data_IF_361464738455
#
_entry.id   IF_361464738455
#
_cell.length_a   1.000
_cell.length_b   1.000
_cell.length_c   1.000
_cell.angle_alpha   90.00
_cell.angle_beta   90.00
_cell.angle_gamma   90.00
#
_symmetry.space_group_name_H-M   'P 1'
#
loop_
_entity.id
_entity.type
_entity.pdbx_description
1 polymer ?
#
# COMPACT_ATOMS: atom_id res chain seq x y z
N UNK A 1 -16.81 8.93 -13.46
CA UNK A 1 -16.95 8.20 -14.57
C UNK A 1 -18.05 7.39 -13.72
N UNK A 2 -19.34 6.96 -14.34
CA UNK A 2 -20.28 6.26 -13.15
C UNK A 2 -19.84 4.80 -13.77
N UNK A 3 -19.85 3.89 -12.50
CA UNK A 3 -19.94 2.23 -12.84
C UNK A 3 -21.01 1.59 -12.41
N UNK A 4 -21.74 0.59 -12.56
CA UNK A 4 -22.45 -0.33 -12.46
C UNK A 4 -21.70 -1.56 -12.23
N UNK A 5 -22.40 -2.19 -11.14
CA UNK A 5 -21.40 -3.46 -10.69
C UNK A 5 -22.39 -4.65 -9.58
N UNK A 6 -22.27 -5.86 -10.04
CA UNK A 6 -22.94 -6.54 -9.09
C UNK A 6 -21.99 -6.62 -8.20
N UNK A 7 -22.41 -6.54 -6.23
CA UNK A 7 -21.46 -6.93 -5.11
C UNK A 7 -22.46 -7.45 -4.21
N UNK A 8 -22.06 -8.21 -3.35
CA UNK A 8 -22.32 -9.11 -2.40
C UNK A 8 -22.65 -7.59 -1.37
N UNK A 9 -23.99 -7.63 -0.83
CA UNK A 9 -24.36 -6.59 0.38
C UNK A 9 -23.74 -6.71 1.19
N UNK A 10 -23.09 -8.23 1.78
CA UNK A 10 -22.18 -8.04 3.05
C UNK A 10 -21.06 -7.68 3.18
N UNK A 11 -20.23 -7.74 1.77
CA UNK A 11 -19.14 -7.41 1.81
C UNK A 11 -18.75 -5.62 1.97
N UNK A 12 -20.18 -4.94 0.98
CA UNK A 12 -20.20 -4.00 1.11
C UNK A 12 -20.28 -3.20 2.66
N UNK A 13 -21.17 -3.77 3.41
CA UNK A 13 -21.13 -3.44 4.94
C UNK A 13 -19.97 -3.50 5.83
N UNK A 14 -19.44 -4.77 5.43
CA UNK A 14 -18.60 -4.93 6.36
C UNK A 14 -16.65 -3.53 5.74
N UNK A 15 -17.11 -3.92 4.49
CA UNK A 15 -16.37 -2.21 3.76
C UNK A 15 -16.73 -1.35 4.62
N UNK A 16 -17.62 -0.64 4.68
CA UNK A 16 -17.77 0.92 5.07
C UNK A 16 -17.96 0.34 6.76
N UNK A 17 -17.79 -0.22 7.37
CA UNK A 17 -17.91 -0.79 8.86
C UNK A 17 -16.27 -0.62 9.07
N UNK A 18 -15.51 -1.24 8.29
CA UNK A 18 -14.20 -1.02 8.71
C UNK A 18 -13.18 -0.16 8.20
N UNK A 19 -13.70 0.72 6.94
CA UNK A 19 -13.50 2.00 6.28
C UNK A 19 -13.60 2.87 7.17
N UNK A 20 -14.34 3.24 7.77
CA UNK A 20 -15.74 4.61 8.22
C UNK A 20 -16.31 5.10 7.73
N UNK A 21 -16.30 4.90 6.31
CA UNK A 21 -16.71 5.37 5.28
C UNK A 21 -18.02 5.94 5.47
N UNK A 22 -18.21 7.32 4.71
CA UNK A 22 -20.05 8.03 4.90
C UNK A 22 -20.37 7.13 3.98
N UNK A 23 -20.16 6.36 2.80
CA UNK A 23 -20.68 5.58 1.67
C UNK A 23 -20.25 4.31 0.93
N UNK A 24 -21.13 4.00 0.84
CA UNK A 24 -20.54 2.69 -0.36
C UNK A 24 -19.88 3.25 -1.08
N UNK A 25 -19.51 4.28 -2.18
CA UNK A 25 -18.74 4.90 -3.31
C UNK A 25 -17.21 5.28 -2.40
N UNK A 26 -17.35 5.75 -1.22
CA UNK A 26 -15.97 6.10 -0.06
C UNK A 26 -15.23 5.04 -0.34
N UNK A 27 -16.12 3.70 0.62
CA UNK A 27 -15.64 2.82 0.80
C UNK A 27 -14.83 1.75 0.06
N UNK A 28 -15.77 1.84 -1.44
CA UNK A 28 -14.76 0.89 -2.39
C UNK A 28 -13.66 2.04 -2.87
N UNK A 29 -13.54 3.11 -3.13
CA UNK A 29 -12.03 3.88 -3.06
C UNK A 29 -11.60 3.88 -2.66
N UNK A 30 -11.72 3.71 -0.77
CA UNK A 30 -10.81 3.30 0.06
C UNK A 30 -10.17 1.81 0.12
N UNK A 31 -10.92 1.19 0.06
CA UNK A 31 -10.40 -0.24 -0.63
C UNK A 31 -9.58 -0.74 -1.99
N UNK A 32 -9.91 0.14 -2.75
CA UNK A 32 -9.25 0.23 -4.06
C UNK A 32 -7.76 0.86 -3.87
N UNK A 33 -8.09 1.82 -3.51
CA UNK A 33 -6.18 2.60 -2.96
C UNK A 33 -5.46 1.32 -2.01
N UNK A 34 -6.68 1.04 -1.27
CA UNK A 34 -5.66 -0.01 -0.20
C UNK A 34 -5.10 -0.99 -0.81
N UNK A 35 -5.86 -1.57 -1.88
CA UNK A 35 -5.00 -2.97 -2.84
C UNK A 35 -4.68 -2.26 -3.66
N UNK A 36 -4.48 -1.47 -4.42
CA UNK A 36 -3.09 -1.05 -5.00
C UNK A 36 -1.96 -0.34 -4.34
N UNK A 37 -2.06 -0.31 -3.34
CA UNK A 37 -1.13 0.12 -2.23
C UNK A 37 0.13 -1.01 -1.71
N UNK A 38 -0.90 -2.31 -1.44
CA UNK A 38 -0.42 -3.57 -1.30
C UNK A 38 0.29 -4.47 -2.26
N UNK A 39 -0.39 -4.22 -3.57
CA UNK A 39 0.66 -4.85 -4.80
C UNK A 39 1.74 -4.17 -4.92
N UNK A 40 1.73 -2.69 -4.81
CA UNK A 40 2.85 -2.26 -5.27
C UNK A 40 4.22 -2.41 -4.23
N UNK A 41 3.49 -2.71 -2.90
CA UNK A 41 4.57 -3.25 -1.85
C UNK A 41 5.31 -4.50 -2.14
N UNK A 42 4.00 -5.60 -2.16
CA UNK A 42 4.24 -6.80 -3.08
C UNK A 42 5.28 -6.90 -3.89
N UNK A 43 5.15 -6.01 -5.01
CA UNK A 43 5.91 -6.19 -6.52
C UNK A 43 7.00 -5.70 -5.55
N UNK A 44 7.30 -4.54 -5.01
CA UNK A 44 8.73 -3.99 -4.54
C UNK A 44 9.61 -4.99 -3.70
N UNK A 45 8.91 -5.87 -3.02
CA UNK A 45 9.25 -6.70 -1.93
C UNK A 45 10.21 -7.40 -2.57
N UNK A 46 9.03 -8.31 -3.66
CA UNK A 46 9.81 -8.77 -4.72
C UNK A 46 11.40 -8.83 -5.64
N UNK A 47 10.98 -7.23 -6.03
CA UNK A 47 12.15 -6.29 -6.68
C UNK A 47 13.41 -6.63 -5.76
N UNK A 48 13.17 -6.02 -4.49
CA UNK A 48 14.36 -6.33 -3.55
C UNK A 48 14.73 -7.56 -3.29
N UNK A 49 14.05 -8.67 -3.53
CA UNK A 49 14.70 -10.15 -3.08
C UNK A 49 15.42 -10.36 -4.75
N UNK A 50 14.74 -10.40 -5.49
CA UNK A 50 15.64 -10.35 -6.64
C UNK A 50 16.40 -9.40 -6.84
N UNK A 51 17.13 -8.25 -6.63
CA UNK A 51 17.89 -7.89 -6.70
C UNK A 51 18.46 -6.98 -5.62
N UNK A 52 19.13 -7.20 -4.55
CA UNK A 52 19.42 -7.02 -2.79
C UNK A 52 19.49 -5.68 -2.85
N UNK A 53 19.42 -4.87 -1.94
CA UNK A 53 19.83 -3.76 -1.48
C UNK A 53 21.78 -3.50 -1.63
N UNK A 54 22.32 -3.58 -2.02
CA UNK A 54 23.55 -3.70 -1.12
C UNK A 54 24.31 -1.76 -0.89
N UNK A 55 24.46 -1.94 0.33
CA UNK A 55 24.36 -0.89 1.42
C UNK A 55 26.54 -1.13 1.64
N UNK A 56 26.95 0.07 0.66
CA UNK A 56 28.08 0.14 0.69
C UNK A 56 28.72 1.41 2.03
N UNK A 57 28.19 1.34 2.95
CA UNK A 57 28.67 1.89 4.13
C UNK A 57 28.53 1.06 5.16
N UNK A 58 29.66 1.14 6.33
CA UNK A 58 29.54 0.66 7.22
C UNK A 58 29.14 2.31 8.38
N UNK A 59 28.24 1.40 9.13
CA UNK A 59 28.38 2.90 10.33
C UNK A 59 29.29 3.68 11.07
N UNK A 60 30.34 3.95 10.72
CA UNK A 60 31.82 4.42 10.85
C UNK A 60 31.61 5.06 9.34
N UNK A 61 31.81 4.70 8.03
CA UNK A 61 31.49 5.51 7.16
C UNK A 61 30.70 6.74 7.26
N UNK A 62 29.09 6.11 7.82
CA UNK A 62 28.07 6.97 7.82
C UNK A 62 27.90 7.90 8.32
N UNK A 63 29.36 8.22 9.63
CA UNK A 63 28.90 8.76 11.17
C UNK A 63 30.21 9.96 10.44
N UNK A 64 31.03 9.57 9.77
CA UNK A 64 32.05 10.38 9.39
C UNK A 64 31.71 11.62 8.07
N UNK A 65 30.73 10.66 7.36
CA UNK A 65 29.62 11.61 6.51
C UNK A 65 29.56 13.21 6.70
N UNK A 66 28.46 12.76 8.15
CA UNK A 66 27.72 13.58 8.46
C UNK A 66 28.52 14.77 9.45
N UNK A 67 29.51 14.34 9.98
CA UNK A 67 30.20 15.12 10.45
C UNK A 67 30.73 16.38 9.70
N UNK A 68 30.57 16.26 8.77
CA UNK A 68 31.35 17.39 7.88
C UNK A 68 30.34 18.19 7.47
#
# INVERSE_FOLDING_TARGET
MKVTAIIPDNLVQETIELSQASSVTEALKIALVSYIRSQKIKKLGSNILNEPLEFKYSAQELRDLNRK
#
